data_IF_369731708496
#
_entry.id   IF_369731708496
#
_cell.length_a   1.000
_cell.length_b   1.000
_cell.length_c   1.000
_cell.angle_alpha   90.00
_cell.angle_beta   90.00
_cell.angle_gamma   90.00
#
_symmetry.space_group_name_H-M   'P 1'
#
loop_
_entity.id
_entity.type
_entity.pdbx_description
1 polymer ?
#
# COMPACT_ATOMS: atom_id res chain seq x y z
N UNK A 1 14.02 9.60 -9.05
CA UNK A 1 13.12 9.34 -8.42
C UNK A 1 13.73 8.69 -6.84
N UNK A 2 12.69 9.08 -5.96
CA UNK A 2 12.89 8.88 -4.55
C UNK A 2 13.03 7.14 -4.26
N UNK A 3 14.17 6.59 -3.98
CA UNK A 3 13.93 5.48 -3.56
C UNK A 3 13.66 4.73 -2.09
N UNK A 4 12.86 4.33 -2.27
CA UNK A 4 12.04 3.61 -0.71
C UNK A 4 11.77 2.19 -0.50
N UNK A 5 12.24 1.96 -1.50
CA UNK A 5 12.81 0.28 -1.31
C UNK A 5 12.76 -0.31 0.16
N UNK A 6 13.53 0.43 0.75
CA UNK A 6 14.01 0.03 2.10
C UNK A 6 13.13 0.99 3.37
N UNK A 7 12.10 2.00 2.90
CA UNK A 7 11.62 2.69 4.06
C UNK A 7 10.64 2.11 4.75
N UNK A 8 10.95 2.79 5.81
CA UNK A 8 9.99 1.99 7.15
C UNK A 8 8.99 3.14 8.14
N UNK A 9 8.30 3.02 8.25
CA UNK A 9 7.33 3.93 8.78
C UNK A 9 6.82 3.27 10.30
N UNK A 10 7.16 4.28 11.31
CA UNK A 10 6.41 4.31 12.78
C UNK A 10 4.90 4.97 12.42
N UNK A 11 4.25 4.10 13.20
CA UNK A 11 3.19 4.59 13.80
C UNK A 11 3.20 5.48 14.52
N UNK A 12 1.75 6.32 14.31
CA UNK A 12 1.75 7.62 14.75
C UNK A 12 2.59 9.15 14.75
N UNK A 13 3.77 8.50 14.80
CA UNK A 13 5.37 9.51 14.85
C UNK A 13 5.32 9.92 13.05
N UNK A 14 4.50 8.88 12.44
CA UNK A 14 5.09 8.70 10.90
C UNK A 14 6.77 8.66 10.69
N UNK A 15 7.29 8.46 11.42
CA UNK A 15 8.98 8.31 11.18
C UNK A 15 9.29 7.69 10.56
N UNK A 16 10.29 8.14 9.28
CA UNK A 16 10.52 7.30 8.47
C UNK A 16 11.75 6.90 8.87
N UNK A 17 12.27 5.90 8.59
CA UNK A 17 13.32 4.87 9.03
C UNK A 17 13.77 4.39 7.80
N UNK A 18 14.89 3.54 7.45
CA UNK A 18 15.35 3.08 6.31
C UNK A 18 15.86 3.48 5.09
N UNK A 19 16.70 4.53 5.04
CA UNK A 19 17.88 5.24 4.71
C UNK A 19 17.44 5.78 3.18
N UNK A 20 15.63 6.69 3.69
CA UNK A 20 15.19 7.62 2.15
C UNK A 20 16.14 8.42 2.08
N UNK A 21 16.91 8.45 1.01
CA UNK A 21 17.53 10.19 0.83
C UNK A 21 17.01 11.16 0.09
N UNK A 22 16.48 12.34 0.09
CA UNK A 22 16.25 13.08 -0.63
C UNK A 22 17.31 14.44 -0.85
N UNK A 23 17.39 14.78 -1.87
CA UNK A 23 18.49 16.17 -1.93
C UNK A 23 17.16 17.67 -2.88
N UNK A 24 17.12 18.45 -2.03
CA UNK A 24 17.46 18.69 -0.55
C UNK A 24 16.64 18.36 0.64
N UNK A 25 17.87 17.97 1.67
CA UNK A 25 17.00 16.71 3.05
C UNK A 25 16.05 17.41 3.32
N UNK A 26 15.17 16.99 3.97
CA UNK A 26 13.77 16.94 4.19
C UNK A 26 13.81 18.32 5.75
N UNK A 27 12.97 18.46 5.76
CA UNK A 27 12.68 19.90 7.35
C UNK A 27 12.23 18.47 7.60
N UNK A 28 12.02 17.29 8.34
CA UNK A 28 12.19 16.23 9.18
C UNK A 28 12.01 15.08 8.46
N UNK A 29 12.31 13.81 9.21
CA UNK A 29 12.44 12.67 8.73
C UNK A 29 11.44 11.76 9.04
N UNK A 30 10.02 12.08 8.44
CA UNK A 30 9.11 11.91 8.47
C UNK A 30 7.94 11.61 7.05
N UNK A 31 7.19 10.64 7.21
CA UNK A 31 6.28 9.96 5.76
C UNK A 31 5.52 11.53 5.07
N UNK A 32 5.07 12.50 6.25
CA UNK A 32 4.37 13.61 6.00
C UNK A 32 5.32 14.24 5.21
N UNK A 33 6.39 14.99 6.08
CA UNK A 33 7.44 16.07 4.99
C UNK A 33 8.22 15.29 3.64
N UNK A 34 7.76 13.99 3.34
CA UNK A 34 8.08 13.19 2.41
C UNK A 34 7.34 13.66 1.34
N UNK A 35 6.01 13.61 1.89
CA UNK A 35 4.62 13.81 0.99
C UNK A 35 4.77 15.19 0.45
N UNK A 36 4.65 16.01 1.59
CA UNK A 36 5.21 17.61 1.44
C UNK A 36 5.83 17.56 0.19
N UNK A 37 7.36 17.18 0.59
CA UNK A 37 8.16 16.84 -0.69
C UNK A 37 8.01 17.23 -2.22
N UNK A 38 7.20 15.19 -2.25
CA UNK A 38 6.86 14.82 -3.40
C UNK A 38 5.93 15.84 -4.39
N UNK A 39 4.87 16.55 -3.56
CA UNK A 39 3.38 17.28 -3.93
C UNK A 39 4.05 18.82 -4.14
N UNK A 40 5.21 18.75 -4.01
CA UNK A 40 5.32 20.65 -4.00
C UNK A 40 5.50 20.70 -5.51
N UNK A 41 5.16 21.57 -6.35
CA UNK A 41 5.61 21.58 -7.50
C UNK A 41 6.17 23.06 -8.00
N UNK A 42 5.84 23.80 -7.02
CA UNK A 42 6.41 25.50 -7.23
C UNK A 42 7.71 25.76 -7.25
N UNK A 43 8.39 24.82 -6.08
CA UNK A 43 9.91 24.89 -6.13
C UNK A 43 10.89 23.98 -6.82
N UNK A 44 11.15 24.44 -8.38
CA UNK A 44 11.83 23.76 -8.90
C UNK A 44 13.09 22.74 -8.23
N UNK A 45 13.88 23.53 -7.48
CA UNK A 45 14.78 23.31 -6.95
C UNK A 45 14.48 22.17 -5.75
N UNK A 46 13.07 21.58 -5.56
CA UNK A 46 13.04 20.38 -4.68
C UNK A 46 11.77 19.23 -5.28
N UNK A 47 11.24 19.58 -6.56
CA UNK A 47 10.52 19.24 -7.56
C UNK A 47 11.64 17.71 -7.58
N UNK A 48 10.63 16.48 -7.04
CA UNK A 48 10.86 15.27 -6.99
C UNK A 48 10.20 14.75 -8.56
N UNK A 49 11.15 13.72 -9.26
CA UNK A 49 10.17 13.39 -10.16
C UNK A 49 9.12 11.92 -9.77
N UNK A 50 8.96 11.99 -8.56
CA UNK A 50 8.31 10.93 -7.95
C UNK A 50 9.15 9.45 -7.16
N UNK A 51 8.21 8.36 -7.04
CA UNK A 51 9.43 7.97 -6.34
C UNK A 51 9.41 5.74 -6.52
N UNK A 52 10.44 5.38 -6.02
CA UNK A 52 10.65 3.83 -6.47
C UNK A 52 10.79 2.83 -5.64
N UNK A 53 9.87 1.59 -5.53
CA UNK A 53 9.97 0.91 -4.54
C UNK A 53 10.71 -0.74 -5.46
N UNK A 54 12.17 -1.10 -5.04
CA UNK A 54 12.35 -2.19 -5.90
C UNK A 54 11.78 -3.59 -4.86
N UNK A 55 10.92 -4.38 -5.78
CA UNK A 55 10.93 -5.27 -4.71
C UNK A 55 11.67 -6.37 -4.52
N UNK A 56 11.45 -7.51 -3.51
CA UNK A 56 12.10 -8.72 -2.99
C UNK A 56 13.09 -9.33 -4.26
N UNK A 57 14.25 -10.08 -4.42
CA UNK A 57 14.88 -10.61 -5.37
C UNK A 57 13.33 -11.37 -5.91
N UNK A 58 13.54 -11.66 -7.10
CA UNK A 58 12.44 -12.44 -8.20
C UNK A 58 10.98 -11.89 -7.51
N UNK A 59 10.88 -11.61 -6.73
CA UNK A 59 9.25 -10.89 -6.50
C UNK A 59 8.42 -9.76 -7.89
N UNK A 60 7.75 -9.79 -8.04
CA UNK A 60 6.74 -8.79 -9.36
C UNK A 60 5.85 -8.44 -8.86
N UNK A 61 5.08 -7.58 -9.46
CA UNK A 61 3.97 -6.76 -9.39
C UNK A 61 3.31 -7.83 -10.36
N UNK A 62 1.86 -7.69 -9.85
CA UNK A 62 1.22 -9.04 -10.71
C UNK A 62 -0.31 -7.97 -10.61
N UNK A 63 -0.98 -7.94 -11.84
CA UNK A 63 -2.28 -7.29 -11.92
C UNK A 63 -2.23 -5.87 -12.29
N UNK A 64 -3.47 -5.93 -12.02
CA UNK A 64 -3.56 -3.94 -11.87
C UNK A 64 -4.01 -4.06 -10.65
N UNK A 65 -3.42 -2.70 -10.19
CA UNK A 65 -3.36 -1.93 -8.92
C UNK A 65 -4.40 -0.94 -8.86
N UNK A 66 -4.86 -0.89 -7.38
CA UNK A 66 -6.07 0.19 -7.63
C UNK A 66 -5.94 1.47 -6.16
N UNK A 67 -6.85 2.01 -6.59
CA UNK A 67 -6.41 3.55 -5.43
C UNK A 67 -7.48 3.87 -4.51
N UNK A 68 -7.36 3.62 -3.38
CA UNK A 68 -8.37 4.39 -2.21
C UNK A 68 -7.98 5.18 -1.38
N UNK A 69 -8.49 6.16 -1.16
CA UNK A 69 -8.29 7.17 0.07
C UNK A 69 -6.71 7.47 0.32
N UNK A 70 -6.11 7.80 -0.84
CA UNK A 70 -4.72 7.92 -0.89
C UNK A 70 -3.64 6.79 -0.76
N UNK A 71 -4.51 5.26 -0.63
CA UNK A 71 -3.37 4.41 -0.31
C UNK A 71 -3.64 3.46 -1.84
N UNK A 72 -2.38 3.51 -2.31
CA UNK A 72 -2.32 2.71 -3.41
C UNK A 72 -2.13 1.04 -3.16
N UNK A 73 -2.79 0.08 -3.36
CA UNK A 73 -2.78 -1.45 -3.37
C UNK A 73 -2.64 -2.18 -4.72
N UNK A 74 -1.82 -3.01 -4.75
CA UNK A 74 -0.70 -4.05 -5.54
C UNK A 74 -0.69 -5.23 -5.23
N UNK A 75 -1.03 -6.64 -5.81
CA UNK A 75 -0.63 -7.38 -6.06
C UNK A 75 0.66 -7.88 -5.77
N UNK A 76 1.24 -8.74 -5.79
CA UNK A 76 2.95 -9.00 -6.09
C UNK A 76 3.09 -10.89 -6.08
N UNK A 77 3.85 -11.46 -6.58
CA UNK A 77 3.97 -12.70 -6.56
C UNK A 77 5.82 -13.02 -6.54
N UNK A 78 6.15 -14.05 -5.64
CA UNK A 78 7.47 -14.60 -6.04
C UNK A 78 7.28 -16.06 -6.20
N UNK A 79 7.42 -16.46 -7.05
CA UNK A 79 8.09 -17.91 -7.39
C UNK A 79 8.82 -18.54 -6.77
N UNK A 80 8.15 -19.65 -6.23
CA UNK A 80 9.22 -20.53 -5.73
C UNK A 80 10.65 -20.96 -6.52
N UNK A 81 11.60 -21.64 -6.24
CA UNK A 81 13.05 -22.05 -6.88
C UNK A 81 12.40 -23.53 -7.68
N UNK A 82 11.46 -24.30 -7.25
CA UNK A 82 11.43 -25.23 -8.20
C UNK A 82 10.50 -25.57 -9.78
N UNK A 83 11.86 -25.42 -10.22
CA UNK A 83 11.09 -25.70 -11.95
C UNK A 83 10.06 -26.30 -11.90
N UNK A 84 9.12 -25.83 -12.60
CA UNK A 84 7.74 -25.76 -12.90
C UNK A 84 6.55 -25.76 -11.94
N UNK A 85 6.82 -25.72 -11.24
CA UNK A 85 5.97 -25.03 -10.10
C UNK A 85 5.44 -23.89 -10.26
N UNK A 86 4.26 -23.74 -10.22
CA UNK A 86 3.32 -22.75 -9.82
C UNK A 86 3.01 -22.10 -8.93
N UNK A 87 3.66 -22.21 -7.47
CA UNK A 87 3.42 -22.23 -6.15
C UNK A 87 4.64 -21.22 -5.96
N UNK A 88 4.54 -20.35 -4.76
CA UNK A 88 5.24 -19.59 -4.26
C UNK A 88 4.71 -18.52 -3.76
N UNK A 89 4.65 -17.22 -3.02
CA UNK A 89 4.35 -16.48 -2.23
C UNK A 89 3.39 -14.81 -3.06
N UNK A 90 2.39 -15.31 -2.86
CA UNK A 90 1.57 -13.84 -3.19
C UNK A 90 1.26 -12.55 -2.28
N UNK A 91 1.70 -11.52 -2.32
CA UNK A 91 1.38 -10.56 -1.34
C UNK A 91 0.64 -9.05 -1.80
N UNK A 92 -0.08 -8.74 -0.57
CA UNK A 92 -0.95 -7.44 -1.57
C UNK A 92 -0.02 -6.35 -0.18
N UNK A 93 0.57 -5.32 -1.37
CA UNK A 93 0.67 -4.04 -0.90
C UNK A 93 -0.28 -3.16 -0.18
N UNK A 94 -0.15 -2.42 0.16
CA UNK A 94 -0.76 -1.18 0.96
C UNK A 94 -0.18 0.39 0.89
N UNK A 95 0.45 1.04 -0.10
CA UNK A 95 1.15 2.47 0.06
C UNK A 95 0.56 3.16 0.10
N UNK A 96 1.32 4.63 0.53
CA UNK A 96 0.65 5.79 0.29
C UNK A 96 1.01 6.47 -1.65
N UNK A 97 -0.02 6.53 -1.92
CA UNK A 97 0.31 6.73 -3.73
C UNK A 97 1.58 8.05 -3.97
N UNK A 98 1.57 8.62 -3.22
CA UNK A 98 2.50 9.86 -3.13
C UNK A 98 4.01 9.70 -2.92
N UNK A 99 4.13 8.70 -1.78
CA UNK A 99 5.17 8.72 -1.38
C UNK A 99 5.77 7.33 -1.58
N UNK A 100 5.25 6.01 -1.79
CA UNK A 100 5.83 4.64 -1.97
C UNK A 100 6.12 3.91 -1.14
N UNK A 101 5.62 4.44 -0.07
CA UNK A 101 6.09 4.07 1.61
C UNK A 101 4.65 3.59 2.22
N UNK A 102 4.47 2.90 3.45
CA UNK A 102 3.45 2.54 4.39
C UNK A 102 3.10 4.34 4.97
N UNK A 103 1.85 4.16 5.49
CA UNK A 103 0.99 5.42 5.74
C UNK A 103 1.66 5.74 7.39
N UNK A 104 1.17 6.36 8.20
CA UNK A 104 1.82 6.86 10.07
C UNK A 104 0.50 5.91 10.73
N UNK A 105 -0.86 4.97 9.67
CA UNK A 105 -2.02 4.43 10.40
C UNK A 105 -1.33 3.69 9.80
N UNK A 106 -2.09 2.21 10.27
CA UNK A 106 -2.18 0.69 9.92
C UNK A 106 -3.41 0.79 9.08
N UNK A 107 -3.04 0.71 7.46
CA UNK A 107 -4.19 0.53 6.35
C UNK A 107 -4.70 -1.11 6.75
N UNK A 108 -3.98 -2.15 6.99
CA UNK A 108 -3.68 -3.49 7.47
C UNK A 108 -4.62 -3.67 8.38
N UNK A 109 -4.96 -4.82 9.33
CA UNK A 109 -5.11 -5.00 10.52
C UNK A 109 -3.49 -5.27 11.75
N UNK A 110 -3.46 -4.68 12.36
CA UNK A 110 -2.07 -4.29 13.12
C UNK A 110 -2.01 -5.80 14.19
N UNK A 111 -1.09 -6.34 13.55
CA UNK A 111 -0.77 -7.71 14.51
C UNK A 111 -0.14 -7.47 15.82
N UNK A 112 0.20 -5.95 16.93
CA UNK A 112 0.29 -6.10 17.72
C UNK A 112 -0.19 -4.33 18.37
N UNK A 113 -1.76 -4.31 18.02
CA UNK A 113 -2.16 -3.39 18.75
C UNK A 113 -1.95 -2.69 20.48
N UNK A 114 -1.19 -3.43 20.69
CA UNK A 114 -1.24 -3.42 22.69
C UNK A 114 0.22 -2.71 22.10
N UNK A 115 1.26 -2.52 21.19
CA UNK A 115 2.62 -2.08 20.67
C UNK A 115 2.42 -0.37 20.40
N UNK A 116 2.81 0.34 21.22
CA UNK A 116 2.54 2.09 20.76
C UNK A 116 4.01 2.32 20.08
N UNK A 117 3.66 2.82 18.63
CA UNK A 117 4.54 3.30 17.77
C UNK A 117 5.48 2.13 16.85
N UNK A 118 4.80 1.22 16.81
CA UNK A 118 5.26 -0.23 16.12
C UNK A 118 5.54 0.56 14.58
N UNK A 119 6.15 -0.82 13.29
CA UNK A 119 6.39 -0.45 12.38
C UNK A 119 4.86 -0.62 11.50
N UNK A 120 4.70 0.00 10.74
CA UNK A 120 3.11 -0.28 9.75
C UNK A 120 3.21 -1.24 8.95
N UNK A 121 2.95 -2.07 8.93
CA UNK A 121 2.79 -3.05 7.39
C UNK A 121 2.46 -2.51 6.14
N UNK A 122 3.63 -2.50 5.40
CA UNK A 122 3.38 -2.07 3.82
C UNK A 122 2.67 -3.02 3.18
N UNK A 123 2.65 -4.62 3.60
CA UNK A 123 2.05 -5.49 2.97
C UNK A 123 1.38 -6.97 3.91
N UNK A 124 0.78 -7.02 3.05
CA UNK A 124 0.81 -8.80 3.88
C UNK A 124 0.20 -10.22 3.06
N UNK A 125 0.33 -11.41 3.40
CA UNK A 125 0.60 -12.38 2.43
C UNK A 125 -0.98 -12.80 2.39
N UNK A 126 -1.13 -13.15 1.11
CA UNK A 126 -2.76 -13.53 0.84
C UNK A 126 -2.42 -15.12 0.05
N UNK A 127 -1.68 -15.83 -0.28
CA UNK A 127 -1.82 -16.89 -0.56
C UNK A 127 -0.15 -17.40 -1.03
N UNK A 128 0.12 -18.75 -1.99
CA UNK A 128 0.81 -19.17 -2.33
C UNK A 128 0.48 -19.51 -3.78
N UNK A 129 -0.08 -19.08 -4.89
CA UNK A 129 -0.45 -18.77 -6.10
C UNK A 129 -0.46 -17.22 -6.82
N UNK A 130 -0.09 -16.74 -7.50
CA UNK A 130 -0.07 -15.35 -8.00
C UNK A 130 -1.55 -15.34 -8.22
N UNK A 131 -2.19 -13.55 -7.94
CA UNK A 131 -3.08 -12.94 -7.79
C UNK A 131 -3.16 -11.80 -8.82
N UNK A 132 -4.12 -12.27 -10.22
CA UNK A 132 -4.30 -11.11 -11.21
C UNK A 132 -4.34 -9.43 -10.85
N UNK A 133 -4.58 -9.25 -9.71
CA UNK A 133 -4.90 -8.02 -8.97
C UNK A 133 -5.94 -8.14 -7.83
N UNK A 134 -6.35 -6.70 -7.07
CA UNK A 134 -7.42 -7.09 -6.71
C UNK A 134 -8.26 -6.23 -6.98
N UNK A 135 -9.85 -6.86 -6.61
CA UNK A 135 -10.87 -5.38 -6.60
C UNK A 135 -11.44 -5.11 -5.74
N UNK A 136 -11.32 -3.62 -5.43
CA UNK A 136 -12.05 -3.09 -4.39
C UNK A 136 -13.56 -2.97 -4.29
N UNK A 137 -13.65 -3.71 -3.24
CA UNK A 137 -15.53 -2.96 -2.94
C UNK A 137 -15.66 -1.98 -1.46
N UNK A 138 -16.47 -1.14 -1.95
CA UNK A 138 -16.46 -0.17 -0.51
C UNK A 138 -18.26 -0.38 -0.52
N UNK A 139 -18.26 -0.53 0.67
CA UNK A 139 -19.69 -0.43 1.44
C UNK A 139 -20.10 0.83 1.65
N UNK A 140 -21.39 0.71 2.65
CA UNK A 140 -21.70 2.07 3.50
C UNK A 140 -20.66 2.16 4.72
N UNK A 141 -20.15 1.21 5.04
CA UNK A 141 -19.11 1.93 5.90
C UNK A 141 -18.31 2.72 5.78
N UNK A 142 -18.12 3.97 6.07
CA UNK A 142 -17.05 4.86 5.91
C UNK A 142 -15.75 4.57 6.15
N UNK A 143 -15.26 4.12 7.12
CA UNK A 143 -13.89 3.87 7.29
C UNK A 143 -13.56 2.18 6.99
N UNK A 144 -14.00 1.68 5.92
CA UNK A 144 -13.59 0.11 5.77
C UNK A 144 -13.73 -0.11 4.15
N UNK A 145 -13.04 -0.82 3.37
CA UNK A 145 -12.97 -0.84 1.88
C UNK A 145 -12.47 -2.50 2.54
N UNK A 146 -12.79 -3.84 1.08
CA UNK A 146 -12.57 -4.81 1.36
C UNK A 146 -11.68 -5.38 -0.14
N UNK A 147 -10.65 -5.95 -0.48
CA UNK A 147 -10.19 -5.96 -1.92
C UNK A 147 -10.09 -7.32 -1.40
N UNK A 148 -10.49 -7.82 -2.76
CA UNK A 148 -11.01 -9.34 -3.01
C UNK A 148 -9.81 -9.55 -4.18
N UNK A 149 -9.26 -10.56 -3.84
CA UNK A 149 -8.11 -11.38 -4.86
C UNK A 149 -8.44 -13.16 -5.02
N UNK A 150 -8.66 -12.61 -6.64
CA UNK A 150 -8.40 -13.84 -6.94
C UNK A 150 -7.43 -14.78 -7.38
N UNK A 151 -6.91 -15.94 -6.70
CA UNK A 151 -5.68 -16.37 -7.76
C UNK A 151 -5.93 -17.35 -8.53
N UNK A 152 -4.55 -17.55 -8.85
CA UNK A 152 -4.49 -19.15 -9.96
C UNK A 152 -5.12 -20.43 -9.57
N UNK A 153 -5.43 -20.72 -8.07
CA UNK A 153 -5.90 -21.32 -7.51
C UNK A 153 -7.46 -21.52 -7.49
N UNK A 154 -8.24 -20.64 -7.94
CA UNK A 154 -9.36 -20.20 -8.00
C UNK A 154 -9.58 -19.83 -6.50
N UNK A 155 -8.89 -19.87 -5.49
CA UNK A 155 -9.13 -19.25 -4.13
C UNK A 155 -9.10 -18.21 -3.78
N UNK A 156 -10.10 -17.48 -3.01
CA UNK A 156 -9.70 -16.08 -3.00
C UNK A 156 -9.64 -15.66 -1.33
N UNK A 157 -8.93 -14.19 -1.50
CA UNK A 157 -8.22 -13.92 -0.17
C UNK A 157 -9.76 -12.62 -0.04
N UNK A 158 -9.81 -12.15 0.71
CA UNK A 158 -10.72 -10.62 1.08
C UNK A 158 -9.87 -10.51 2.19
N UNK A 159 -9.24 -9.00 2.01
CA UNK A 159 -8.46 -8.16 3.12
C UNK A 159 -9.26 -6.63 3.07
N UNK A 160 -9.67 -7.00 3.93
CA UNK A 160 -10.06 -5.69 4.66
C UNK A 160 -8.94 -4.47 4.61
N UNK A 161 -9.35 -3.50 4.51
CA UNK A 161 -8.35 -2.08 4.81
C UNK A 161 -9.30 -1.02 5.15
N UNK A 162 -8.42 -0.22 5.93
CA UNK A 162 -9.16 1.16 6.53
C UNK A 162 -8.62 2.24 5.27
N UNK A 163 -10.32 2.78 5.24
CA UNK A 163 -10.92 3.80 4.62
C UNK A 163 -10.04 5.13 4.97
N UNK A 164 -8.83 5.19 5.11
CA UNK A 164 -8.55 6.84 5.71
C UNK A 164 -8.81 8.05 5.24
N UNK A 165 -9.89 8.44 3.89
CA UNK A 165 -10.16 9.97 3.96
C UNK A 165 -11.90 9.20 4.13
N UNK A 166 -12.50 8.40 4.56
CA UNK A 166 -13.93 7.72 4.78
C UNK A 166 -14.80 7.88 3.40
N UNK A 167 -14.21 7.46 2.20
CA UNK A 167 -14.52 7.45 1.07
C UNK A 167 -16.36 6.36 1.05
N UNK A 168 -17.39 6.92 0.51
CA UNK A 168 -18.33 6.04 1.08
C UNK A 168 -19.46 5.69 0.02
N UNK A 169 -19.65 4.36 -0.12
CA UNK A 169 -20.85 4.50 -1.73
C UNK A 169 -21.90 4.55 -0.92
N UNK A 170 -22.91 4.90 -1.50
CA UNK A 170 -24.41 4.92 -1.19
C UNK A 170 -24.75 4.59 -2.07
N UNK A 171 -26.44 4.24 -1.77
CA UNK A 171 -27.51 3.93 -3.03
C UNK A 171 -27.76 5.24 -3.01
N UNK A 172 -28.41 5.14 -4.77
CA UNK A 172 -28.87 6.27 -5.53
C UNK A 172 -30.18 5.99 -6.10
N UNK A 173 -31.04 5.17 -5.28
CA UNK A 173 -32.26 4.80 -6.17
C UNK A 173 -33.44 5.52 -6.25
N UNK A 174 -34.17 5.22 -7.16
CA UNK A 174 -35.29 5.54 -7.28
C UNK A 174 -36.77 5.17 -6.45
N UNK A 175 -36.97 5.55 -5.43
CA UNK A 175 -38.19 4.52 -4.74
C UNK A 175 -39.32 5.27 -5.50
N UNK A 176 -40.20 3.43 -6.04
CA UNK A 176 -41.71 4.43 -6.53
C UNK A 176 -42.12 4.75 -5.02
N UNK A 177 -43.49 5.43 -5.96
CA UNK A 177 -44.19 6.24 -4.31
C UNK A 177 -45.72 5.35 -4.25
#
# INVERSE_FOLDING_TARGET
>A
LIDVSKAKVIEETGSLGGSVSVTPALSSDTVAALEERQMIYSDSSKVTKGWVKHLSAGERAMGGATILGGIFSQTTYIPDSQPCSFVGESYLYALRYTTGTAWQLHVFDDPDPDANGDEVLEKVLIGKTASAGASLHVGDSPNRATLHATKNDSSNAAITQENLQGVESKEVGWREM
#
